data_IF_628757551094
#
_entry.id   IF_628757551094
#
_cell.length_a   1.000
_cell.length_b   1.000
_cell.length_c   1.000
_cell.angle_alpha   90.00
_cell.angle_beta   90.00
_cell.angle_gamma   90.00
#
_symmetry.space_group_name_H-M   'P 1'
#
loop_
_entity.id
_entity.type
_entity.pdbx_description
1 polymer ?
#
# COMPACT_ATOMS: atom_id res chain seq x y z
N UNK A 1 3.83 -0.98 -12.51
CA UNK A 1 5.43 -0.80 -11.29
C UNK A 1 5.12 -1.48 -9.85
N UNK A 2 6.10 -2.46 -9.57
CA UNK A 2 6.23 -2.94 -8.44
C UNK A 2 7.89 -2.58 -7.50
N UNK A 3 7.04 -2.79 -6.37
CA UNK A 3 7.84 -2.39 -5.17
C UNK A 3 8.47 -3.71 -4.57
N UNK A 4 9.71 -3.97 -4.21
CA UNK A 4 10.60 -4.82 -3.63
C UNK A 4 11.04 -4.20 -2.25
N UNK A 5 10.13 -4.96 -0.62
CA UNK A 5 10.47 -4.70 0.68
C UNK A 5 11.60 -5.22 0.94
N UNK A 6 12.98 -6.14 0.00
CA UNK A 6 13.47 -7.03 0.18
C UNK A 6 14.67 -5.84 0.09
N UNK A 7 14.74 -5.04 -1.13
CA UNK A 7 16.00 -4.51 -1.82
C UNK A 7 16.81 -3.73 -0.72
N UNK A 8 17.95 -3.12 -1.08
CA UNK A 8 18.50 -2.54 -0.19
C UNK A 8 18.28 -1.22 -0.39
N UNK A 9 18.70 -0.29 0.83
CA UNK A 9 17.36 1.20 1.32
C UNK A 9 15.92 1.26 1.12
N UNK A 10 15.42 0.10 1.02
CA UNK A 10 13.69 0.12 1.15
C UNK A 10 13.17 -0.74 2.31
N UNK A 11 12.05 0.69 2.97
CA UNK A 11 11.84 0.47 4.33
C UNK A 11 10.07 0.11 4.33
N UNK A 12 9.47 -0.45 4.72
CA UNK A 12 8.18 -0.76 4.52
C UNK A 12 7.15 -0.84 6.10
N UNK A 13 6.40 0.56 6.07
CA UNK A 13 5.86 -0.07 7.25
C UNK A 13 4.19 -1.00 7.30
N UNK A 14 4.43 -2.15 7.15
CA UNK A 14 3.48 -3.47 7.46
C UNK A 14 2.62 -2.79 8.02
N UNK A 15 2.49 -2.36 8.86
CA UNK A 15 1.51 -1.68 10.21
C UNK A 15 0.66 -0.83 9.37
N UNK A 16 0.62 0.05 8.95
CA UNK A 16 0.10 1.18 7.96
C UNK A 16 -0.66 0.68 7.30
N UNK A 17 -0.25 -0.28 6.14
CA UNK A 17 -0.69 -0.68 5.20
C UNK A 17 -1.63 -1.62 5.39
N UNK A 18 -1.33 -2.67 6.55
CA UNK A 18 -2.58 -4.00 6.88
C UNK A 18 -3.71 -3.03 7.47
N UNK A 19 -3.88 -2.25 7.67
CA UNK A 19 -4.64 -0.80 8.55
C UNK A 19 -5.83 -0.57 7.31
N UNK A 20 -7.32 -0.88 7.80
CA UNK A 20 -8.47 -0.64 6.84
C UNK A 20 -8.66 -1.67 5.95
N UNK A 21 -10.13 -1.89 5.61
CA UNK A 21 -10.43 -3.11 4.57
C UNK A 21 -9.38 -4.33 3.56
N UNK A 22 -9.62 -5.30 3.36
CA UNK A 22 -9.21 -5.94 2.46
C UNK A 22 -9.97 -5.95 1.18
N UNK A 23 -9.85 -5.67 0.43
CA UNK A 23 -10.86 -5.39 -0.75
C UNK A 23 -10.65 -6.59 -1.62
N UNK A 24 -9.84 -7.14 -1.70
CA UNK A 24 -9.87 -8.78 -2.62
C UNK A 24 -10.50 -9.47 -2.64
N UNK A 25 -11.78 -9.81 -2.12
CA UNK A 25 -12.60 -11.12 -1.55
C UNK A 25 -13.78 -10.11 -2.63
N UNK A 26 -14.01 -8.86 -2.26
CA UNK A 26 -14.99 -7.77 -3.04
C UNK A 26 -15.14 -7.98 -4.87
N UNK A 27 -13.64 -7.69 -4.61
CA UNK A 27 -13.33 -7.41 -6.23
C UNK A 27 -13.29 -8.51 -7.09
N UNK A 28 -12.55 -9.98 -6.30
CA UNK A 28 -11.99 -10.97 -6.75
C UNK A 28 -12.71 -11.94 -5.80
N UNK A 29 -13.78 -12.65 -5.81
CA UNK A 29 -14.48 -13.71 -5.51
C UNK A 29 -13.64 -14.82 -5.36
N UNK A 30 -13.13 -15.51 -6.31
CA UNK A 30 -12.58 -16.15 -6.58
C UNK A 30 -10.94 -16.50 -6.07
N UNK A 31 -10.45 -15.11 -5.72
CA UNK A 31 -9.32 -15.42 -5.04
C UNK A 31 -9.06 -14.67 -3.95
N UNK A 32 -10.54 -14.91 -3.14
CA UNK A 32 -10.68 -14.41 -1.68
C UNK A 32 -9.52 -15.48 -0.91
N UNK A 33 -9.38 -16.71 -1.11
CA UNK A 33 -8.68 -17.88 -0.11
C UNK A 33 -6.62 -17.34 -0.38
N UNK A 34 -6.64 -16.16 -1.24
CA UNK A 34 -5.45 -15.65 -1.38
C UNK A 34 -5.73 -14.10 0.01
N UNK A 35 -6.32 -13.67 0.60
CA UNK A 35 -6.73 -12.81 1.20
C UNK A 35 -5.56 -12.33 2.41
N UNK A 36 -5.44 -13.33 2.68
CA UNK A 36 -3.74 -13.68 4.06
C UNK A 36 -2.75 -13.51 3.88
N UNK A 37 -2.55 -12.81 1.75
CA UNK A 37 -1.02 -12.68 1.88
C UNK A 37 -1.40 -11.99 0.38
N UNK A 38 -2.24 -11.53 0.07
CA UNK A 38 -2.54 -10.57 -0.63
C UNK A 38 -3.70 -9.23 -0.25
N UNK A 39 -2.81 -8.08 -0.31
CA UNK A 39 -3.88 -7.20 0.53
C UNK A 39 -4.29 -6.11 -1.24
N UNK A 40 -5.75 -6.21 -1.17
CA UNK A 40 -6.22 -4.80 -2.30
C UNK A 40 -6.67 -3.81 -1.15
N UNK A 41 -6.61 -2.56 -1.73
CA UNK A 41 -6.48 -1.60 -1.09
C UNK A 41 -7.01 -0.34 -1.36
N UNK A 42 -8.10 0.58 -1.61
CA UNK A 42 -8.89 1.88 -2.18
C UNK A 42 -7.43 2.74 -2.02
N UNK A 43 -6.59 3.19 -2.61
CA UNK A 43 -5.42 4.05 -2.67
C UNK A 43 -6.17 5.36 -2.58
N UNK A 44 -7.21 5.73 -3.33
CA UNK A 44 -7.82 7.39 -3.20
C UNK A 44 -8.90 7.28 -1.93
N UNK A 45 -9.53 6.21 -1.57
CA UNK A 45 -10.25 6.75 -0.23
C UNK A 45 -9.60 6.63 0.71
N UNK A 46 -8.28 5.84 1.04
CA UNK A 46 -7.90 5.86 2.03
C UNK A 46 -6.62 6.11 1.91
N UNK A 47 -6.16 7.83 1.25
CA UNK A 47 -5.72 8.47 0.62
C UNK A 47 -3.78 8.75 0.63
N UNK A 48 -3.72 7.33 0.38
CA UNK A 48 -2.75 6.68 -0.13
C UNK A 48 -1.87 7.00 -1.56
N UNK A 49 -0.51 8.11 -0.84
CA UNK A 49 0.19 8.49 -1.86
C UNK A 49 1.58 7.79 -2.93
N UNK A 50 1.77 8.20 -3.97
CA UNK A 50 2.77 7.28 -4.56
C UNK A 50 3.59 8.22 -5.08
N UNK A 51 4.82 8.77 -4.52
CA UNK A 51 5.55 9.94 -5.10
C UNK A 51 7.08 9.11 -6.16
N UNK A 52 7.33 9.53 -6.79
CA UNK A 52 8.60 9.21 -7.41
C UNK A 52 9.28 10.44 -7.89
N UNK A 53 10.28 10.10 -7.24
CA UNK A 53 11.72 11.54 -7.87
C UNK A 53 12.76 10.78 -8.74
N UNK A 54 12.81 11.00 -10.01
CA UNK A 54 13.80 10.21 -10.64
C UNK A 54 14.86 10.94 -10.73
N UNK A 55 15.24 12.03 -10.11
CA UNK A 55 17.10 12.10 -10.23
C UNK A 55 16.83 11.66 -9.13
N UNK A 56 17.49 11.57 -7.93
CA UNK A 56 17.65 10.72 -6.78
C UNK A 56 16.88 8.95 -7.03
N UNK A 57 16.01 8.34 -7.59
CA UNK A 57 15.79 7.53 -7.94
C UNK A 57 14.87 6.89 -6.76
N UNK A 58 14.35 7.21 -6.37
CA UNK A 58 13.96 6.97 -4.75
C UNK A 58 11.76 7.27 -5.24
N UNK A 59 11.49 6.31 -4.27
CA UNK A 59 9.76 6.00 -4.84
C UNK A 59 9.80 5.82 -3.17
N UNK A 60 8.18 6.94 -2.89
CA UNK A 60 7.85 7.36 -1.40
C UNK A 60 6.31 6.71 -1.31
N UNK A 61 5.57 5.90 -0.75
CA UNK A 61 4.58 5.75 -0.22
C UNK A 61 4.32 6.23 0.98
N UNK A 62 3.13 6.83 1.19
CA UNK A 62 2.62 7.74 2.24
C UNK A 62 1.22 7.15 2.43
N UNK A 63 1.07 7.29 3.70
CA UNK A 63 -0.72 8.21 3.80
C UNK A 63 -0.87 9.41 4.45
N UNK A 64 -2.14 10.53 4.18
CA UNK A 64 -2.36 11.51 4.19
C UNK A 64 -2.79 10.90 6.11
N UNK A 65 -2.66 11.31 7.46
CA UNK A 65 -2.67 11.07 8.55
C UNK A 65 -3.76 12.93 8.81
N UNK A 66 -4.81 12.36 8.98
CA UNK A 66 -5.91 13.79 9.41
C UNK A 66 -5.37 14.29 10.78
N UNK A 67 -4.62 14.38 11.42
CA UNK A 67 -4.33 14.85 12.46
C UNK A 67 -5.48 16.00 13.03
N UNK A 68 -6.44 15.30 13.89
CA UNK A 68 -8.34 16.07 13.88
C UNK A 68 -7.67 17.36 14.42
N UNK A 69 -8.22 18.55 13.29
CA UNK A 69 -8.05 19.82 13.94
C UNK A 69 -9.79 20.16 13.77
#
# INVERSE_FOLDING_TARGET
>A
MALFPDAENSHLNRELLCEGPNLLQELLPEQGKYGNVVLVKDVVEERHYLCADVVSQRVLCYRENRSAG
#
